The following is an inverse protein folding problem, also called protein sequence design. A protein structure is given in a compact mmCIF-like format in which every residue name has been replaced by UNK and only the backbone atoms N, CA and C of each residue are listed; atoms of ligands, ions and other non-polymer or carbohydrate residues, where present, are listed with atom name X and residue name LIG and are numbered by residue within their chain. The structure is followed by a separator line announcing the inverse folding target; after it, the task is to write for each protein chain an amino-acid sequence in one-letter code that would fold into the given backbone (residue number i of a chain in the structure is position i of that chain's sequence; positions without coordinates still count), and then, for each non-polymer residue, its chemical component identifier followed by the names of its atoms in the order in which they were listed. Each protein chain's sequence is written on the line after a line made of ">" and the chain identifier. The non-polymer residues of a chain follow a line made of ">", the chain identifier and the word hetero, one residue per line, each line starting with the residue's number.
data_IF_973933229218
#
_entry.id   IF_973933229218
#
_cell.length_a   1.000
_cell.length_b   1.000
_cell.length_c   1.000
_cell.angle_alpha   90.00
_cell.angle_beta   90.00
_cell.angle_gamma   90.00
#
_symmetry.space_group_name_H-M   'P 1'
#
loop_
_entity.id
_entity.type
_entity.pdbx_description
1 polymer ?
#
# COMPACT_ATOMS: atom_id res chain seq x y z
N UNK A 1 15.51 -19.48 3.77
CA UNK A 1 16.04 -19.17 2.57
C UNK A 1 15.04 -17.60 2.31
N UNK A 2 15.88 -17.02 1.37
CA UNK A 2 14.64 -15.51 0.83
C UNK A 2 13.89 -15.81 0.40
N UNK A 3 12.80 -15.31 0.83
CA UNK A 3 11.47 -15.32 -0.09
C UNK A 3 11.36 -14.28 -1.43
N UNK A 4 11.92 -13.69 -1.39
CA UNK A 4 12.45 -12.73 -2.38
C UNK A 4 12.18 -13.08 -3.26
N UNK A 5 11.86 -13.24 -4.82
CA UNK A 5 12.34 -14.14 -6.14
C UNK A 5 12.28 -12.23 -7.32
N UNK A 6 12.84 -12.97 -8.29
CA UNK A 6 13.29 -11.92 -9.34
C UNK A 6 12.66 -13.28 -10.58
N UNK A 7 11.76 -12.08 -11.34
CA UNK A 7 10.93 -12.99 -12.40
C UNK A 7 10.57 -12.38 -12.81
N UNK A 8 10.15 -13.09 -14.26
CA UNK A 8 9.40 -12.12 -15.55
C UNK A 8 8.40 -12.53 -15.58
N UNK A 9 7.22 -11.88 -15.10
CA UNK A 9 5.61 -11.68 -14.99
C UNK A 9 5.24 -11.27 -16.34
N UNK A 10 4.27 -12.20 -16.64
CA UNK A 10 2.90 -11.39 -17.80
C UNK A 10 2.18 -11.03 -17.10
N UNK A 11 1.61 -9.89 -18.06
CA UNK A 11 0.79 -9.07 -17.99
C UNK A 11 -0.53 -10.06 -18.20
N UNK A 12 -2.02 -10.17 -17.49
CA UNK A 12 -2.75 -10.89 -18.04
C UNK A 12 -4.18 -9.32 -18.36
N UNK A 13 -3.96 -8.36 -17.82
CA UNK A 13 -4.81 -7.24 -18.18
C UNK A 13 -4.11 -6.00 -17.60
N UNK A 14 -4.80 -5.22 -17.97
CA UNK A 14 -4.33 -3.56 -17.80
C UNK A 14 -5.60 -2.81 -18.05
N UNK A 15 -6.02 -1.53 -17.44
CA UNK A 15 -7.00 -0.81 -17.58
C UNK A 15 -6.71 0.55 -16.65
N UNK A 16 -6.91 1.38 -17.32
CA UNK A 16 -7.29 3.11 -16.63
C UNK A 16 -8.19 3.19 -15.54
N UNK A 17 -8.47 3.28 -14.10
CA UNK A 17 -9.46 3.57 -13.45
C UNK A 17 -9.68 4.99 -13.48
N UNK A 18 -8.88 5.52 -13.20
CA UNK A 18 -9.14 7.32 -13.53
C UNK A 18 -8.07 7.89 -14.03
N UNK A 19 -8.07 9.35 -14.19
CA UNK A 19 -6.83 10.18 -14.93
C UNK A 19 -5.78 9.51 -13.95
N UNK A 20 -4.88 9.20 -15.36
CA UNK A 20 -3.14 8.67 -14.34
C UNK A 20 -3.28 7.47 -13.42
N UNK A 21 -4.45 6.97 -13.22
CA UNK A 21 -4.69 5.56 -12.50
C UNK A 21 -5.02 4.54 -12.73
N UNK A 22 -3.49 3.52 -12.87
CA UNK A 22 -3.92 2.19 -13.87
C UNK A 22 -3.70 0.93 -12.94
N UNK A 23 -4.50 -0.15 -13.08
CA UNK A 23 -4.60 -1.61 -12.63
C UNK A 23 -3.84 -2.39 -14.05
N UNK A 24 -3.00 -3.24 -13.14
CA UNK A 24 -2.81 -4.14 -13.98
C UNK A 24 -2.50 -5.12 -12.97
N UNK A 25 -2.94 -6.62 -13.61
CA UNK A 25 -2.84 -8.00 -13.37
C UNK A 25 -1.79 -8.34 -13.68
N UNK A 26 -0.48 -9.35 -13.15
CA UNK A 26 0.24 -9.70 -13.21
C UNK A 26 0.31 -10.98 -13.03
N UNK A 27 0.28 -12.34 -13.85
CA UNK A 27 0.90 -14.01 -14.28
C UNK A 27 2.06 -13.69 -13.36
N UNK A 28 1.95 -14.51 -11.86
CA UNK A 28 3.89 -15.14 -11.83
C UNK A 28 4.08 -16.32 -11.73
N UNK A 29 4.89 -16.93 -10.96
CA UNK A 29 5.63 -18.08 -10.71
C UNK A 29 5.37 -18.36 -9.31
N UNK A 30 5.80 -17.48 -8.34
CA UNK A 30 6.46 -17.70 -7.42
C UNK A 30 6.00 -16.77 -6.41
N UNK A 31 5.89 -15.45 -6.79
CA UNK A 31 5.79 -13.98 -5.92
C UNK A 31 4.34 -14.16 -4.99
N UNK A 32 3.60 -14.59 -6.04
CA UNK A 32 1.87 -14.57 -5.49
C UNK A 32 1.71 -15.20 -4.73
N UNK A 33 2.19 -16.66 -4.54
CA UNK A 33 2.62 -17.78 -4.14
C UNK A 33 3.08 -17.16 -2.61
N UNK A 34 3.67 -16.40 -2.03
CA UNK A 34 4.57 -15.95 -0.95
C UNK A 34 4.20 -14.46 -0.49
N UNK A 35 3.14 -14.11 -1.58
CA UNK A 35 3.01 -12.55 -1.00
C UNK A 35 2.05 -12.36 0.39
N UNK A 36 2.07 -11.49 1.01
CA UNK A 36 0.68 -11.18 1.69
C UNK A 36 0.41 -9.40 2.31
N UNK A 37 -0.73 -9.30 2.42
CA UNK A 37 -1.33 -7.97 2.04
C UNK A 37 -0.38 -6.80 3.13
N UNK A 38 -0.08 -5.53 2.85
CA UNK A 38 1.00 -4.27 2.92
C UNK A 38 2.28 -4.48 2.55
N UNK A 39 2.78 -5.81 1.49
CA UNK A 39 4.18 -5.77 0.52
C UNK A 39 3.83 -5.68 -0.42
N UNK A 40 4.68 -5.17 -0.93
CA UNK A 40 5.18 -4.45 -2.66
C UNK A 40 5.96 -5.51 -3.14
N UNK A 41 6.19 -5.16 -4.98
CA UNK A 41 6.88 -5.24 -5.84
C UNK A 41 7.85 -4.51 -6.30
N UNK A 42 9.16 -4.51 -6.61
CA UNK A 42 9.12 -3.60 -7.66
C UNK A 42 9.46 -4.16 -9.17
N UNK A 43 8.65 -3.16 -10.01
CA UNK A 43 9.30 -3.08 -10.85
C UNK A 43 10.19 -2.99 -12.26
N UNK A 44 10.58 -3.46 -13.30
CA UNK A 44 11.81 -2.51 -13.91
C UNK A 44 11.34 -2.28 -15.28
N UNK A 45 11.54 -1.37 -15.93
CA UNK A 45 11.44 -1.04 -17.25
C UNK A 45 11.84 -1.86 -18.31
N UNK A 46 11.86 -1.80 -19.33
CA UNK A 46 12.31 -2.58 -20.39
C UNK A 46 13.59 -1.28 -20.94
N UNK A 47 13.73 -0.37 -20.55
CA UNK A 47 13.98 1.27 -20.86
C UNK A 47 15.50 0.81 -20.13
N UNK A 48 16.81 0.56 -21.03
CA UNK A 48 18.05 0.62 -20.14
C UNK A 48 18.38 2.15 -19.56
N UNK A 49 18.05 2.93 -19.74
CA UNK A 49 18.04 4.42 -19.21
C UNK A 49 17.80 5.11 -18.55
N UNK A 50 16.19 3.73 -17.43
CA UNK A 50 15.74 3.92 -16.43
C UNK A 50 16.44 2.78 -15.60
N UNK A 51 17.20 2.94 -14.58
CA UNK A 51 18.06 1.68 -13.79
C UNK A 51 17.44 1.52 -12.61
N UNK A 52 16.61 2.37 -12.12
CA UNK A 52 16.23 2.17 -10.70
C UNK A 52 14.45 1.54 -11.11
N UNK A 53 14.14 0.34 -10.55
CA UNK A 53 12.45 -0.36 -10.80
C UNK A 53 11.73 0.94 -10.08
N UNK A 54 10.51 0.40 -10.38
CA UNK A 54 9.35 1.63 -8.98
C UNK A 54 9.13 0.29 -8.15
N UNK A 55 9.02 0.67 -7.42
CA UNK A 55 8.13 -0.29 -6.09
C UNK A 55 6.61 0.52 -6.27
N UNK A 56 5.72 -0.72 -6.04
CA UNK A 56 4.58 -0.70 -6.11
C UNK A 56 3.25 -1.37 -5.28
N UNK A 57 3.04 -1.05 -4.48
CA UNK A 57 2.14 -1.97 -3.50
C UNK A 57 0.88 -3.17 -4.10
N UNK A 58 1.00 -3.72 -3.56
CA UNK A 58 0.17 -4.94 -3.89
C UNK A 58 -1.49 -4.48 -3.49
N UNK A 59 -2.26 -4.61 -5.04
CA UNK A 59 -3.52 -4.03 -4.50
C UNK A 59 -4.47 -5.58 -4.53
N UNK A 60 -3.81 -6.82 -4.91
CA UNK A 60 -4.80 -7.70 -4.35
C UNK A 60 -3.79 -8.86 -5.19
N UNK A 61 -4.24 -9.99 -4.37
CA UNK A 61 -3.19 -11.52 -4.05
C UNK A 61 -4.11 -12.44 -4.74
N UNK A 62 -4.20 -13.32 -5.89
CA UNK A 62 -4.65 -14.50 -6.35
C UNK A 62 -3.79 -15.75 -6.31
N UNK A 63 -3.76 -15.92 -5.37
CA UNK A 63 -2.93 -17.49 -5.07
C UNK A 63 -3.22 -18.43 -5.36
N UNK A 64 -4.18 -18.85 -5.93
CA UNK A 64 -4.83 -19.68 -6.63
C UNK A 64 -4.43 -20.23 -7.71
N UNK A 65 -4.53 -18.72 -8.64
CA UNK A 65 -3.96 -18.01 -10.16
C UNK A 65 -2.33 -17.89 -10.48
N UNK A 66 -1.98 -17.75 -8.71
CA UNK A 66 -0.79 -17.09 -9.22
C UNK A 66 -0.48 -15.73 -9.86
N UNK A 67 -1.46 -15.00 -9.22
CA UNK A 67 -2.01 -13.54 -10.20
C UNK A 67 -1.44 -12.87 -9.01
N UNK A 68 -0.59 -11.39 -9.43
CA UNK A 68 -0.67 -10.27 -8.52
C UNK A 68 -1.39 -8.71 -9.15
N UNK A 69 -2.52 -8.16 -8.87
CA UNK A 69 -2.74 -6.78 -8.89
C UNK A 69 -2.05 -6.15 -8.42
N UNK A 70 -1.79 -4.91 -9.13
CA UNK A 70 -0.86 -4.04 -8.71
C UNK A 70 -1.80 -2.24 -9.42
N UNK A 71 -2.21 -1.30 -8.42
CA UNK A 71 -2.27 -0.07 -8.69
C UNK A 71 -1.50 0.80 -8.96
N UNK A 72 -0.92 1.51 -9.79
CA UNK A 72 -0.36 2.41 -9.86
C UNK A 72 -0.82 3.97 -10.39
N UNK A 73 0.02 5.01 -10.10
CA UNK A 73 -0.48 6.45 -10.65
C UNK A 73 1.02 7.22 -11.72
N UNK A 74 0.56 7.30 -12.65
CA UNK A 74 1.53 8.43 -13.64
C UNK A 74 1.93 9.35 -13.13
N UNK A 75 3.12 9.03 -13.05
CA UNK A 75 3.85 10.24 -12.27
C UNK A 75 4.54 11.38 -13.11
N UNK A 76 4.32 11.13 -14.62
CA UNK A 76 4.57 12.39 -15.43
C UNK A 76 5.22 11.97 -16.97
N UNK A 77 5.43 12.53 -17.48
CA UNK A 77 6.69 12.28 -18.50
C UNK A 77 7.43 11.87 -18.59
N UNK A 78 7.85 10.43 -19.35
CA UNK A 78 9.31 9.91 -19.80
C UNK A 78 9.26 8.93 -18.54
N UNK A 79 8.44 9.01 -17.24
CA UNK A 79 8.52 7.89 -16.08
C UNK A 79 8.23 6.88 -16.36
N UNK A 80 8.75 5.55 -15.48
CA UNK A 80 8.75 4.28 -15.74
C UNK A 80 7.39 3.51 -15.90
N UNK A 81 6.66 4.59 -14.74
CA UNK A 81 4.98 4.58 -14.91
C UNK A 81 4.34 4.85 -16.12
N UNK A 82 4.67 5.69 -16.90
CA UNK A 82 4.42 6.16 -17.71
C UNK A 82 4.52 4.92 -19.01
N UNK A 83 6.09 4.49 -19.22
CA UNK A 83 5.98 2.88 -20.04
C UNK A 83 5.08 2.20 -19.24
N UNK A 84 5.13 1.71 -18.26
CA UNK A 84 3.95 0.70 -17.55
C UNK A 84 3.05 1.06 -18.10
N UNK A 85 1.97 2.14 -18.55
CA UNK A 85 0.82 2.31 -18.78
C UNK A 85 0.64 2.14 -20.34
N UNK A 86 1.36 2.14 -20.65
CA UNK A 86 1.71 2.08 -22.33
C UNK A 86 1.54 0.56 -22.65
N UNK A 87 1.72 -1.02 -21.91
CA UNK A 87 1.97 -2.08 -21.84
C UNK A 87 0.49 -2.80 -22.01
N UNK A 88 0.52 -3.78 -22.99
CA UNK A 88 -1.14 -4.67 -23.12
C UNK A 88 -0.51 -6.13 -22.20
N UNK A 89 -1.80 -6.64 -21.99
CA UNK A 89 -1.61 -8.29 -22.26
C UNK A 89 -0.99 -9.16 -23.12
N UNK A 90 -0.06 -9.77 -22.45
CA UNK A 90 0.87 -10.60 -23.13
C UNK A 90 1.93 -9.85 -22.90
N UNK A 91 2.19 -8.66 -22.69
CA UNK A 91 3.61 -8.35 -22.96
C UNK A 91 4.41 -8.86 -21.31
N UNK A 92 5.63 -9.03 -21.13
CA UNK A 92 6.58 -9.38 -20.24
C UNK A 92 7.27 -8.19 -19.52
N UNK A 93 6.98 -8.46 -18.18
CA UNK A 93 8.08 -7.22 -16.87
C UNK A 93 8.80 -8.12 -16.08
N UNK A 94 9.75 -7.72 -15.97
CA UNK A 94 10.68 -8.20 -14.70
C UNK A 94 10.49 -7.62 -13.14
N UNK A 95 10.00 -8.36 -12.32
CA UNK A 95 9.40 -8.09 -11.10
C UNK A 95 10.91 -8.36 -10.07
N UNK A 96 10.81 -8.13 -8.91
CA UNK A 96 11.31 -8.35 -7.66
C UNK A 96 9.97 -8.15 -6.91
N UNK A 97 9.91 -9.37 -6.10
CA UNK A 97 9.00 -9.45 -5.18
C UNK A 97 8.57 -10.83 -4.21
N UNK A 98 8.17 -11.16 -3.56
CA UNK A 98 7.55 -9.90 -2.73
C UNK A 98 8.61 -9.14 -1.93
N UNK A 99 8.51 -8.14 -1.57
CA UNK A 99 9.43 -7.35 -0.66
C UNK A 99 8.19 -6.34 0.62
N UNK A 100 9.37 -6.16 1.35
CA UNK A 100 8.88 -5.84 2.87
C UNK A 100 8.25 -6.68 3.50
N UNK A 101 7.71 -6.14 4.71
CA UNK A 101 6.88 -7.00 5.90
C UNK A 101 5.56 -6.46 5.10
N UNK A 102 4.31 -7.43 5.48
CA UNK A 102 3.07 -7.17 5.66
C UNK A 102 2.12 -6.61 6.68
N UNK A 103 1.07 -6.43 6.70
CA UNK A 103 0.37 -5.84 8.11
C UNK A 103 -0.29 -7.25 9.09
N UNK A 104 -0.10 -6.86 10.41
CA UNK A 104 -0.32 -8.32 11.14
C UNK A 104 -1.96 -8.15 11.17
N UNK A 105 -2.42 -9.39 10.71
CA UNK A 105 -3.38 -9.55 10.46
C UNK A 105 -4.22 -10.05 11.87
N UNK A 106 -3.69 -10.40 12.90
CA UNK A 106 -3.68 -10.89 14.23
C UNK A 106 -4.39 -10.05 14.69
N UNK A 107 -3.70 -8.71 14.71
CA UNK A 107 -4.32 -7.77 15.59
C UNK A 107 -5.67 -6.80 15.06
N UNK A 108 -6.30 -7.14 14.22
CA UNK A 108 -7.61 -6.97 13.97
C UNK A 108 -8.78 -7.96 14.08
N UNK A 109 -8.28 -9.21 14.71
CA UNK A 109 -8.96 -10.50 15.01
C UNK A 109 -10.04 -9.86 16.48
N UNK A 110 -11.31 -10.06 15.63
CA UNK A 110 -12.19 -9.94 16.08
C UNK A 110 -12.61 -8.59 16.95
N UNK A 111 -11.38 -7.15 15.79
CA UNK A 111 -12.19 -5.70 17.01
C UNK A 111 -12.44 -5.34 15.70
N UNK A 112 -13.04 -3.80 15.78
CA UNK A 112 -13.09 -3.00 15.04
C UNK A 112 -12.30 -2.31 14.74
N UNK A 113 -12.14 -2.22 13.07
CA UNK A 113 -10.74 -2.19 12.64
C UNK A 113 -10.82 -0.67 11.73
N UNK A 114 -10.07 -0.07 11.81
CA UNK A 114 -9.99 1.19 10.53
C UNK A 114 -9.31 0.86 9.66
N UNK A 115 -9.57 1.17 8.54
CA UNK A 115 -8.42 0.74 7.11
C UNK A 115 -8.65 2.39 6.36
N UNK A 116 -7.27 2.97 6.84
CA UNK A 116 -7.20 4.16 5.76
C UNK A 116 -6.23 3.99 4.57
N UNK A 117 -6.85 4.69 3.59
CA UNK A 117 -6.44 4.80 2.55
C UNK A 117 -6.22 5.86 1.85
N UNK A 118 -5.03 6.55 1.35
CA UNK A 118 -4.85 8.32 0.99
C UNK A 118 -4.60 8.04 -0.27
N UNK A 119 -5.18 8.34 -1.45
CA UNK A 119 -4.85 8.53 -2.91
C UNK A 119 -4.36 7.29 -3.50
N UNK A 120 -2.90 7.00 -4.08
CA UNK A 120 -2.26 5.67 -3.90
C UNK A 120 -2.30 5.06 -3.09
N UNK A 121 -2.22 5.55 -1.97
CA UNK A 121 -2.38 4.41 -0.81
C UNK A 121 -3.95 3.39 -0.46
N UNK A 122 -4.67 3.97 -1.14
CA UNK A 122 -6.56 3.04 -1.26
C UNK A 122 -5.86 1.28 -1.60
N UNK A 123 -5.21 1.23 -3.16
CA UNK A 123 -5.16 -0.51 -3.26
C UNK A 123 -4.75 -1.36 -2.30
N UNK A 124 -3.71 -0.88 -1.67
CA UNK A 124 -2.90 -1.92 -0.69
C UNK A 124 -3.81 -2.05 0.69
N UNK A 125 -4.70 -1.42 1.00
CA UNK A 125 -6.23 -1.47 1.36
C UNK A 125 -7.46 -2.47 1.11
N UNK A 126 -7.69 -3.31 0.01
CA UNK A 126 -8.51 -3.82 -0.61
C UNK A 126 -7.95 -5.55 -0.09
N UNK A 127 -6.60 -5.31 -0.52
CA UNK A 127 -5.85 -7.26 0.19
C UNK A 127 -6.23 -7.07 1.37
N UNK A 128 -5.98 -5.96 2.24
CA UNK A 128 -6.00 -6.28 3.80
C UNK A 128 -7.43 -6.64 4.11
N UNK A 129 -8.51 -5.21 3.51
CA UNK A 129 -9.61 -5.39 3.91
C UNK A 129 -10.40 -7.20 3.93
N UNK A 130 -9.70 -7.66 2.82
CA UNK A 130 -10.22 -9.22 2.20
C UNK A 130 -9.63 -10.27 3.04
N UNK A 131 -8.54 -9.91 3.73
CA UNK A 131 -7.42 -10.73 4.36
C UNK A 131 -8.53 -10.83 5.73
N UNK A 132 -8.93 -9.57 6.39
CA UNK A 132 -9.34 -9.81 7.71
C UNK A 132 -10.75 -10.10 7.80
N UNK A 133 -11.34 -10.27 7.08
CA UNK A 133 -12.84 -11.51 6.60
C UNK A 133 -12.62 -12.63 7.22
N UNK A 134 -11.32 -13.03 7.09
CA UNK A 134 -10.98 -14.73 8.04
C UNK A 134 -11.07 -14.38 9.57
N UNK A 135 -10.88 -13.40 9.64
CA UNK A 135 -10.41 -12.72 11.19
C UNK A 135 -11.68 -11.98 11.72
N UNK A 136 -13.04 -12.06 11.37
CA UNK A 136 -13.85 -11.75 11.93
C UNK A 136 -14.02 -10.38 12.18
N UNK A 137 -13.28 -9.35 11.86
CA UNK A 137 -12.84 -8.28 12.30
C UNK A 137 -14.05 -7.30 11.61
N UNK A 138 -14.65 -6.27 12.24
CA UNK A 138 -15.11 -5.40 11.89
C UNK A 138 -14.57 -4.22 11.33
N UNK A 139 -15.05 -4.65 9.67
CA UNK A 139 -14.07 -3.33 8.95
C UNK A 139 -14.82 -2.00 8.34
N UNK A 140 -13.79 -0.46 8.75
CA UNK A 140 -14.43 0.61 8.17
C UNK A 140 -13.22 0.76 7.63
N UNK A 141 -13.52 1.19 6.59
CA UNK A 141 -12.78 1.40 5.03
C UNK A 141 -12.54 3.10 5.12
N UNK A 142 -11.89 3.77 5.47
CA UNK A 142 -11.81 5.24 5.27
C UNK A 142 -11.00 5.54 4.75
N UNK A 143 -11.46 5.86 3.20
CA UNK A 143 -10.65 6.57 1.48
C UNK A 143 -10.84 7.89 1.63
N UNK A 144 -9.85 8.39 1.02
CA UNK A 144 -9.49 9.85 0.86
C UNK A 144 -8.84 9.72 -0.31
N UNK A 145 -9.51 10.88 -0.77
CA UNK A 145 -9.13 11.49 -2.41
C UNK A 145 -8.89 13.00 -2.96
N UNK A 146 -8.61 13.20 -3.35
CA UNK A 146 -8.96 14.69 -3.92
C UNK A 146 -9.78 15.15 -4.55
N UNK A 147 -10.19 14.54 -5.57
CA UNK A 147 -11.34 14.54 -6.64
C UNK A 147 -11.80 13.44 -7.46
N UNK A 148 -11.64 12.94 -7.98
CA UNK A 148 -11.84 11.12 -8.33
C UNK A 148 -11.32 10.28 -7.51
N UNK A 149 -12.16 9.30 -7.17
CA UNK A 149 -12.80 7.93 -6.75
C UNK A 149 -11.89 7.05 -7.66
N UNK A 150 -11.58 5.78 -7.34
CA UNK A 150 -11.53 4.46 -7.72
C UNK A 150 -11.44 3.81 -6.34
N UNK A 151 -11.88 1.89 -7.22
CA UNK A 151 -11.63 1.28 -6.25
C UNK A 151 -12.88 1.08 -5.31
N UNK A 152 -13.78 1.91 -5.33
CA UNK A 152 -14.98 2.39 -4.92
C UNK A 152 -15.85 0.93 -4.28
N UNK A 153 -16.37 0.88 -5.33
CA UNK A 153 -17.63 -0.58 -5.72
C UNK A 153 -16.53 -2.09 -4.89
N UNK A 154 -15.30 -2.31 -5.33
CA UNK A 154 -14.57 -3.19 -4.67
C UNK A 154 -14.45 -2.89 -3.08
N UNK A 155 -14.14 -1.86 -2.63
CA UNK A 155 -14.64 -1.17 -1.33
C UNK A 155 -15.60 -1.67 -0.27
N UNK A 156 -16.75 -1.35 -1.03
CA UNK A 156 -17.76 -1.36 -0.32
C UNK A 156 -18.37 -2.60 -0.05
N UNK A 157 -17.95 -4.01 -0.92
CA UNK A 157 -17.71 -5.20 -0.91
C UNK A 157 -17.32 -6.01 0.21
N UNK A 158 -16.15 -4.85 0.77
CA UNK A 158 -15.34 -5.92 1.61
C UNK A 158 -15.57 -5.03 3.57
N UNK A 159 -16.36 -4.49 3.22
CA UNK A 159 -16.68 -3.71 4.89
C UNK A 159 -17.17 -2.18 4.32
N UNK A 160 -17.58 -1.67 5.96
CA UNK A 160 -18.55 0.07 5.37
C UNK A 160 -18.04 1.18 5.13
N UNK A 161 -17.87 1.32 3.92
CA UNK A 161 -16.75 2.61 3.23
C UNK A 161 -17.50 3.76 3.73
N UNK A 162 -16.66 4.81 3.99
CA UNK A 162 -16.43 5.84 4.12
C UNK A 162 -15.50 6.84 2.91
N UNK A 163 -16.23 7.68 2.50
CA UNK A 163 -15.20 8.51 1.64
C UNK A 163 -15.17 9.77 1.76
N UNK A 164 -13.69 10.01 1.56
CA UNK A 164 -13.50 11.89 2.01
C UNK A 164 -13.18 12.36 0.74
N UNK A 165 -13.46 13.36 0.13
CA UNK A 165 -12.90 13.89 -1.27
C UNK A 165 -12.62 15.47 -0.64
N UNK A 166 -11.10 16.12 -1.00
CA UNK A 166 -10.98 17.74 -0.48
C UNK A 166 -11.69 18.59 -1.27
N UNK A 167 -12.58 18.16 -2.30
CA UNK A 167 -13.50 19.20 -2.84
C UNK A 167 -14.92 18.77 -2.69
N UNK A 168 -15.10 17.64 -2.10
CA UNK A 168 -16.67 17.54 -1.38
C UNK A 168 -17.65 16.94 -2.56
N UNK A 169 -16.91 16.69 -3.43
CA UNK A 169 -17.52 16.00 -4.47
C UNK A 169 -18.30 14.80 -4.22
N UNK A 170 -17.68 13.75 -3.38
CA UNK A 170 -18.13 12.25 -3.10
C UNK A 170 -18.01 11.94 -1.75
N UNK A 171 -19.05 12.01 -1.04
CA UNK A 171 -19.09 11.61 0.60
C UNK A 171 -18.51 12.91 1.67
N UNK A 172 -18.03 12.63 2.46
CA UNK A 172 -17.49 13.68 3.59
C UNK A 172 -16.23 14.94 2.47
N UNK A 173 -16.56 16.43 2.89
CA UNK A 173 -16.23 17.45 2.27
C UNK A 173 -14.31 17.61 3.15
N UNK A 174 -13.53 17.07 2.85
CA UNK A 174 -12.32 17.24 3.61
C UNK A 174 -11.10 16.19 3.45
N UNK A 175 -10.60 15.23 4.30
CA UNK A 175 -9.79 13.83 4.93
C UNK A 175 -10.12 13.34 5.59
N UNK A 176 -9.51 12.05 5.38
CA UNK A 176 -10.39 10.62 6.07
C UNK A 176 -10.41 11.32 7.75
N UNK A 177 -9.43 12.27 8.79
CA UNK A 177 -9.91 12.30 9.68
C UNK A 177 -11.55 13.09 9.73
N UNK A 178 -11.58 14.14 9.06
CA UNK A 178 -13.11 14.78 8.81
C UNK A 178 -13.93 13.50 8.72
N UNK A 179 -14.06 12.81 7.87
CA UNK A 179 -14.91 11.13 7.29
C UNK A 179 -15.11 10.64 9.40
N UNK A 180 -14.33 10.60 9.80
CA UNK A 180 -13.92 9.84 10.87
C UNK A 180 -14.73 10.58 11.89
N UNK A 181 -14.65 11.82 11.97
CA UNK A 181 -15.41 13.00 13.16
C UNK A 181 -16.97 12.81 12.85
N UNK A 182 -17.32 13.14 11.48
CA UNK A 182 -18.49 13.52 10.78
C UNK A 182 -19.20 12.28 11.47
N UNK A 183 -18.91 11.00 11.45
CA UNK A 183 -19.12 9.66 11.13
C UNK A 183 -19.58 9.13 12.31
N UNK A 184 -18.47 10.06 13.63
CA UNK A 184 -18.36 9.76 15.04
C UNK A 184 -17.82 8.21 14.77
N UNK A 185 -16.99 8.05 14.12
CA UNK A 185 -16.45 6.35 13.93
C UNK A 185 -15.43 6.15 15.26
N UNK A 186 -15.37 4.75 15.54
CA UNK A 186 -14.25 4.34 16.82
C UNK A 186 -13.69 2.85 16.48
N UNK A 187 -12.54 3.12 16.44
CA UNK A 187 -11.71 2.07 16.22
C UNK A 187 -10.82 0.91 17.70
N UNK A 188 -10.21 -0.18 17.48
CA UNK A 188 -9.97 -0.68 18.56
C UNK A 188 -8.42 -0.96 17.53
N UNK A 189 -8.27 -1.06 16.83
CA UNK A 189 -6.64 -1.11 15.68
C UNK A 189 -7.21 0.00 14.69
N UNK A 190 -5.88 0.53 14.05
CA UNK A 190 -5.57 1.15 12.81
C UNK A 190 -4.75 0.12 12.22
N UNK A 191 -4.89 0.57 10.93
CA UNK A 191 -4.10 0.34 9.31
C UNK A 191 -4.51 1.48 8.24
N UNK A 192 -3.08 1.83 8.33
CA UNK A 192 -3.26 3.31 7.27
C UNK A 192 -1.93 2.85 6.39
N UNK A 193 -2.27 3.53 5.05
CA UNK A 193 -1.38 3.66 3.33
C UNK A 193 -1.70 4.89 2.85
N UNK A 194 -1.30 6.13 2.82
CA UNK A 194 -0.76 7.07 2.12
C UNK A 194 -0.02 8.40 2.69
N UNK A 195 0.16 9.28 1.87
CA UNK A 195 0.80 10.40 2.15
C UNK A 195 0.91 11.18 3.66
N UNK A 196 2.17 10.84 3.81
CA UNK A 196 2.79 11.78 5.14
C UNK A 196 2.08 12.85 5.79
N UNK A 197 1.70 13.94 5.56
CA UNK A 197 0.10 14.86 6.06
C UNK A 197 -0.84 13.69 6.53
N UNK A 198 -1.11 12.81 5.68
CA UNK A 198 -2.56 11.48 6.44
C UNK A 198 -1.70 10.94 7.62
N UNK A 199 -0.66 10.07 6.95
CA UNK A 199 -0.33 9.43 8.13
C UNK A 199 0.46 10.45 9.89
N UNK A 200 0.92 11.16 10.02
CA UNK A 200 0.85 12.39 10.88
C UNK A 200 -0.51 11.93 11.40
N UNK A 201 -1.49 12.96 10.70
CA UNK A 201 -2.66 12.88 11.34
C UNK A 201 -3.67 11.72 12.15
N UNK A 202 -3.37 10.50 11.18
CA UNK A 202 -3.48 9.20 11.89
C UNK A 202 -2.66 8.71 13.06
N UNK A 203 -1.30 8.67 13.05
CA UNK A 203 -0.61 8.65 14.11
C UNK A 203 -0.81 9.40 15.33
N UNK A 204 -0.76 10.82 15.22
CA UNK A 204 -1.46 11.45 16.00
C UNK A 204 -2.82 10.95 17.12
N UNK A 205 -3.61 10.84 16.13
CA UNK A 205 -5.36 10.67 16.50
C UNK A 205 -5.14 9.29 17.18
N UNK A 206 -4.19 7.93 17.02
CA UNK A 206 -3.91 6.84 17.72
C UNK A 206 -3.56 7.05 18.73
N UNK A 207 -2.57 7.95 18.69
CA UNK A 207 -1.44 8.13 20.06
C UNK A 207 -2.37 8.79 21.37
N UNK A 208 -3.54 9.88 20.98
CA UNK A 208 -4.15 10.49 22.12
C UNK A 208 -5.17 9.17 22.68
N UNK A 209 -5.69 8.01 21.62
CA UNK A 209 -6.25 7.40 22.14
C UNK A 209 -6.03 6.16 22.53
N UNK A 210 -4.38 5.91 22.66
CA UNK A 210 -3.89 4.90 22.83
C UNK A 210 -4.55 3.61 22.42
N UNK A 211 -4.56 3.73 20.83
CA UNK A 211 -4.78 2.58 20.04
C UNK A 211 -4.11 2.18 18.78
N UNK A 212 -3.71 0.63 18.89
CA UNK A 212 -2.56 0.44 17.90
C UNK A 212 -2.69 0.61 16.93
N UNK A 213 -2.14 1.43 16.03
CA UNK A 213 -1.66 2.00 14.97
C UNK A 213 -0.71 1.40 13.82
N UNK A 214 -0.74 0.49 12.81
CA UNK A 214 0.06 0.21 11.87
C UNK A 214 0.36 0.96 10.57
N UNK A 215 1.24 1.57 10.15
CA UNK A 215 1.58 2.99 9.32
C UNK A 215 2.18 2.10 8.21
N UNK A 216 1.85 2.11 6.90
CA UNK A 216 2.61 1.81 5.50
C UNK A 216 3.00 2.85 4.92
N UNK A 217 4.61 3.00 5.18
CA UNK A 217 5.64 4.23 4.56
C UNK A 217 5.95 3.72 3.18
N UNK A 218 5.96 5.04 2.54
CA UNK A 218 6.45 5.13 0.97
C UNK A 218 7.82 6.23 1.45
N UNK A 219 9.25 5.85 0.86
CA UNK A 219 10.26 6.32 0.43
C UNK A 219 11.25 6.01 -0.83
N UNK A 220 11.96 6.83 -1.43
CA UNK A 220 12.65 6.54 -2.34
C UNK A 220 13.23 4.87 -2.66
N UNK A 221 13.75 4.80 -3.31
CA UNK A 221 13.98 3.05 -3.64
C UNK A 221 14.49 2.85 -4.65
N UNK A 222 16.22 2.36 -4.32
CA UNK A 222 16.93 1.58 -5.07
C UNK A 222 16.73 0.22 -5.15
N UNK A 223 17.35 -0.20 -4.42
CA UNK A 223 17.68 -1.56 -3.86
C UNK A 223 16.26 -2.66 -4.01
N UNK A 224 15.69 -1.85 -3.27
CA UNK A 224 14.01 -2.64 -2.33
C UNK A 224 14.45 -3.75 -1.38
N UNK A 225 16.03 -4.03 -1.16
CA UNK A 225 15.96 -5.00 -0.62
C UNK A 225 17.03 -4.69 0.76
N UNK A 226 17.26 -3.47 1.08
CA UNK A 226 17.98 -3.46 2.28
C UNK A 226 19.47 -2.69 2.38
N UNK A 227 19.86 -3.21 0.77
CA UNK A 227 20.95 -3.28 0.78
C UNK A 227 21.97 -1.86 0.74
N UNK A 228 21.29 -1.09 -0.18
CA UNK A 228 21.67 0.59 -0.61
C UNK A 228 21.43 1.50 0.66
N UNK A 229 20.47 1.85 1.42
CA UNK A 229 19.91 2.69 2.74
C UNK A 229 19.09 3.68 1.94
N UNK A 230 18.65 3.57 0.35
CA UNK A 230 18.49 5.22 -0.24
C UNK A 230 16.97 5.33 0.68
N UNK A 231 16.16 4.11 1.37
CA UNK A 231 14.99 4.30 1.58
C UNK A 231 14.88 4.38 3.18
N UNK A 232 15.42 4.78 3.87
CA UNK A 232 15.75 4.90 5.41
C UNK A 232 14.99 6.27 6.04
N UNK A 233 14.21 5.87 6.85
CA UNK A 233 13.38 6.51 7.41
C UNK A 233 13.73 6.61 8.94
N UNK A 234 13.73 8.09 9.92
CA UNK A 234 13.82 8.13 10.89
C UNK A 234 12.67 7.17 11.72
N UNK A 235 13.61 6.34 13.02
CA UNK A 235 13.31 5.67 13.82
C UNK A 235 13.51 6.04 15.08
N UNK A 236 12.57 5.64 16.48
CA UNK A 236 12.27 6.17 17.72
C UNK A 236 14.00 5.44 18.23
N UNK A 237 13.77 4.14 17.41
CA UNK A 237 15.14 3.07 18.32
C UNK A 237 16.10 2.77 17.52
N UNK A 238 17.37 2.14 18.34
CA UNK A 238 18.75 3.01 17.72
C UNK A 238 18.56 1.25 16.78
N UNK A 239 18.86 1.60 15.43
CA UNK A 239 19.25 0.32 14.78
C UNK A 239 20.87 -0.53 15.24
N UNK A 240 20.42 -1.60 15.87
CA UNK A 240 21.44 -2.45 16.87
C UNK A 240 22.92 -2.72 15.63
N UNK A 241 22.55 -2.62 13.99
CA UNK A 241 23.70 -3.09 13.08
C UNK A 241 24.22 -1.25 12.98
N UNK A 242 23.55 -0.22 12.55
CA UNK A 242 23.71 0.87 12.04
C UNK A 242 24.55 1.69 13.53
N UNK A 243 24.21 1.42 14.87
CA UNK A 243 23.89 2.61 16.13
C UNK A 243 23.23 3.89 15.34
N UNK A 244 22.18 3.70 14.29
CA UNK A 244 21.46 5.20 14.29
C UNK A 244 19.99 4.56 14.14
N UNK A 245 19.30 5.85 14.48
CA UNK A 245 18.06 6.38 14.83
C UNK A 245 17.43 6.01 13.35
N UNK A 246 17.30 4.55 12.38
CA UNK A 246 16.84 4.42 11.11
C UNK A 246 16.49 3.05 11.40
N UNK A 247 15.30 2.75 10.09
CA UNK A 247 15.27 1.71 9.41
C UNK A 247 14.42 1.94 8.17
N UNK A 248 14.56 0.86 7.50
CA UNK A 248 14.98 1.09 6.10
C UNK A 248 13.88 0.17 5.19
N UNK A 249 12.59 1.10 5.09
CA UNK A 249 11.24 0.72 4.52
C UNK A 249 11.37 -0.66 3.25
N UNK A 250 12.18 -0.62 2.49
CA UNK A 250 12.03 -2.14 1.85
C UNK A 250 12.56 -2.94 2.35
N UNK A 251 13.19 -3.05 4.14
CA UNK A 251 13.35 -4.30 4.51
C UNK A 251 12.83 -4.85 5.74
N UNK A 252 12.92 -3.30 6.60
CA UNK A 252 12.33 -3.33 8.39
C UNK A 252 10.76 -2.88 7.95
N UNK A 253 10.41 -2.00 6.60
CA UNK A 253 8.76 -1.96 6.90
C UNK A 253 8.29 -2.41 5.41
N UNK A 254 7.29 -2.14 4.34
CA UNK A 254 6.99 -0.77 4.52
C UNK A 254 6.06 -0.72 6.14
N UNK A 255 5.43 -1.58 6.25
CA UNK A 255 4.12 -1.78 7.43
C UNK A 255 5.27 -1.43 8.95
N UNK A 256 5.01 -0.50 9.73
CA UNK A 256 5.53 -0.40 11.25
C UNK A 256 4.56 0.25 12.52
N UNK A 257 4.53 -0.71 13.09
CA UNK A 257 3.69 -0.08 14.36
C UNK A 257 4.36 1.71 14.67
N UNK A 258 3.09 2.81 14.55
CA UNK A 258 3.01 4.36 14.58
C UNK A 258 4.48 5.21 15.77
N UNK A 259 4.35 4.00 16.42
CA UNK A 259 5.17 4.61 17.44
C UNK A 259 6.38 4.19 17.83
N UNK A 260 6.94 3.30 16.42
CA UNK A 260 8.12 3.00 15.91
C UNK A 260 9.44 4.12 15.03
N UNK A 261 8.20 5.09 14.22
CA UNK A 261 9.09 5.77 13.43
C UNK A 261 8.75 7.07 13.73
N UNK A 262 9.05 7.86 12.51
CA UNK A 262 9.00 9.02 12.58
C UNK A 262 8.22 9.84 11.20
N UNK A 263 7.50 10.71 11.14
CA UNK A 263 6.68 10.69 9.88
C UNK A 263 6.98 12.19 9.44
#
# INVERSE_FOLDING_TARGET
>A
MSDKRKETAVIVSQEALSKDIYSMWLETKETAKLAVPGQFISMYTNDGSRLLPRPISLCEIDKANARLRVVYRVTGEKTGTEQFSRMKAGDKIAILGPLGNGFPLEEGAGKRVFLFGGGIGVPPMLELAKQLDTNNADKQLIMGYRDETFLTEEMKTNGTLYIATEDGSVGTKGNVMDAVRENALTADVIYACGPAPMLRAIQKYALERSIVCYISMEERMACGVGACLACVCQSKELDAHSNVHNKRVCKDGPVFLATEVEI
#
